data_IF_063327283810
#
_entry.id   IF_063327283810
#
_cell.length_a   1.000
_cell.length_b   1.000
_cell.length_c   1.000
_cell.angle_alpha   90.00
_cell.angle_beta   90.00
_cell.angle_gamma   90.00
#
_symmetry.space_group_name_H-M   'P 1'
#
loop_
_entity.id
_entity.type
_entity.pdbx_description
1 polymer ?
#
# COMPACT_ATOMS: atom_id res chain seq x y z
N UNK A 1 35.77 51.84 49.28
CA UNK A 1 35.09 51.13 48.10
C UNK A 1 35.67 49.73 47.90
N UNK A 2 35.57 48.93 48.74
CA UNK A 2 35.75 47.15 48.96
C UNK A 2 35.46 46.28 48.23
N UNK A 3 36.54 45.84 47.44
CA UNK A 3 36.31 44.71 47.09
C UNK A 3 36.08 43.13 47.88
N UNK A 4 35.14 42.28 48.01
CA UNK A 4 35.36 40.78 48.29
C UNK A 4 34.03 40.00 47.62
N UNK A 5 34.77 38.92 47.64
CA UNK A 5 34.24 37.82 46.69
C UNK A 5 32.64 37.37 46.40
N UNK A 6 33.08 36.12 45.89
CA UNK A 6 31.29 34.97 45.12
C UNK A 6 31.37 34.35 46.12
N UNK A 7 30.33 33.83 46.89
CA UNK A 7 29.87 32.50 47.43
C UNK A 7 29.30 31.39 46.02
N UNK A 8 29.37 30.08 46.34
CA UNK A 8 29.43 29.06 45.60
C UNK A 8 28.31 28.48 44.61
N UNK A 9 28.53 28.37 43.43
CA UNK A 9 27.91 27.51 42.52
C UNK A 9 26.77 25.93 43.23
N UNK A 10 25.61 26.78 43.22
CA UNK A 10 24.03 25.30 43.90
C UNK A 10 24.61 24.51 42.17
N UNK A 11 24.77 23.76 42.33
CA UNK A 11 24.19 22.75 41.27
C UNK A 11 22.98 22.27 41.50
N UNK A 12 21.73 22.32 41.28
CA UNK A 12 20.48 21.07 41.30
C UNK A 12 19.85 21.64 39.93
N UNK A 13 19.50 20.67 38.50
CA UNK A 13 18.06 20.04 38.33
C UNK A 13 18.43 21.35 37.05
N UNK A 14 18.73 20.39 35.66
CA UNK A 14 18.37 20.58 34.09
C UNK A 14 17.04 20.37 34.11
N UNK A 15 16.50 21.15 33.21
CA UNK A 15 15.09 21.05 32.70
C UNK A 15 15.16 19.58 31.50
N UNK A 16 14.24 18.71 32.38
CA UNK A 16 13.79 17.53 31.58
C UNK A 16 13.22 17.44 30.68
N UNK A 17 13.95 17.55 29.94
CA UNK A 17 13.08 17.92 28.18
C UNK A 17 12.08 16.80 28.08
N UNK A 18 11.11 16.87 28.04
CA UNK A 18 10.06 15.54 27.37
C UNK A 18 10.57 14.81 26.43
N UNK A 19 10.89 13.86 26.41
CA UNK A 19 11.40 12.68 25.60
C UNK A 19 10.17 12.29 24.84
N UNK A 20 9.49 12.91 23.74
CA UNK A 20 8.74 12.62 23.03
C UNK A 20 8.90 11.66 22.18
N UNK A 21 8.87 10.15 22.70
CA UNK A 21 9.08 8.81 21.97
C UNK A 21 8.15 8.74 20.75
N UNK A 22 8.76 9.35 19.93
CA UNK A 22 7.93 9.11 18.28
C UNK A 22 8.39 7.63 17.77
N UNK A 23 7.64 6.93 18.43
CA UNK A 23 7.62 5.57 17.89
C UNK A 23 7.02 4.07 18.60
N UNK A 24 5.53 4.42 18.41
CA UNK A 24 4.41 3.19 19.22
C UNK A 24 3.50 3.86 17.77
N UNK A 25 3.55 3.29 16.36
CA UNK A 25 2.49 3.17 15.22
C UNK A 25 3.40 2.07 14.75
N UNK A 26 4.42 1.27 14.77
CA UNK A 26 5.03 -0.11 14.25
C UNK A 26 4.08 -1.31 15.25
N UNK A 27 2.43 -1.36 14.71
CA UNK A 27 2.12 -2.35 14.62
C UNK A 27 0.79 -2.73 15.28
N UNK A 28 -0.38 -1.89 13.61
CA UNK A 28 -1.11 -3.17 13.68
C UNK A 28 -1.24 -3.94 13.29
N UNK A 29 -0.79 -5.08 13.48
CA UNK A 29 -1.05 -6.64 13.30
C UNK A 29 -2.06 -6.56 12.17
N UNK A 30 -1.52 -6.71 10.99
CA UNK A 30 -2.74 -7.25 9.51
C UNK A 30 -3.19 -8.60 9.99
N UNK A 31 -3.74 -8.64 11.15
CA UNK A 31 -4.77 -9.63 11.81
C UNK A 31 -5.77 -9.27 11.94
N UNK A 32 -6.14 -8.12 12.09
CA UNK A 32 -7.53 -7.52 12.30
C UNK A 32 -8.50 -7.16 11.37
N UNK A 33 -7.89 -7.59 10.13
CA UNK A 33 -8.44 -7.70 8.67
C UNK A 33 -7.95 -8.99 8.69
N UNK A 34 -9.10 -10.30 8.82
CA UNK A 34 -8.48 -11.71 7.94
C UNK A 34 -7.86 -11.60 6.96
N UNK A 35 -6.50 -12.57 6.67
CA UNK A 35 -5.47 -12.81 5.89
C UNK A 35 -4.48 -11.67 5.11
N UNK A 36 -5.26 -10.30 5.18
CA UNK A 36 -5.12 -9.50 4.15
C UNK A 36 -6.31 -9.91 2.84
N UNK A 37 -6.18 -8.74 2.10
CA UNK A 37 -7.07 -8.92 0.91
C UNK A 37 -6.14 -9.93 -0.42
N UNK A 38 -5.94 -11.02 0.19
CA UNK A 38 -5.07 -12.09 -0.55
C UNK A 38 -5.43 -12.62 -1.84
N UNK A 39 -4.37 -13.07 -2.90
CA UNK A 39 -5.44 -12.45 -4.42
C UNK A 39 -5.40 -14.59 -4.62
N UNK A 40 -4.80 -15.68 -3.64
CA UNK A 40 -4.64 -16.93 -3.67
C UNK A 40 -5.61 -17.59 -4.45
N UNK A 41 -6.64 -17.69 -4.52
CA UNK A 41 -8.30 -18.52 -4.20
C UNK A 41 -9.06 -17.58 -4.89
N UNK A 42 -8.80 -16.46 -6.09
CA UNK A 42 -9.96 -15.14 -6.48
C UNK A 42 -9.92 -15.83 -7.91
N UNK A 43 -11.73 -15.87 -7.97
CA UNK A 43 -11.83 -15.85 -9.68
C UNK A 43 -11.49 -14.99 -10.37
N UNK A 44 -11.33 -13.47 -9.72
CA UNK A 44 -10.56 -12.34 -10.83
C UNK A 44 -9.19 -12.02 -10.05
N UNK A 45 -8.30 -11.81 -10.28
CA UNK A 45 -6.88 -11.17 -10.65
C UNK A 45 -6.32 -9.98 -11.21
N UNK A 46 -5.70 -9.24 -10.68
CA UNK A 46 -4.85 -8.09 -11.32
C UNK A 46 -3.11 -8.58 -10.63
N UNK A 47 -2.52 -8.63 -11.71
CA UNK A 47 -1.21 -8.70 -11.57
C UNK A 47 -0.24 -7.38 -12.44
N UNK A 48 0.99 -6.76 -12.00
CA UNK A 48 1.52 -6.05 -12.50
C UNK A 48 2.69 -6.56 -12.86
N UNK A 49 3.12 -5.73 -13.97
CA UNK A 49 4.52 -6.12 -15.04
C UNK A 49 6.14 -5.52 -14.20
N UNK A 50 5.18 -4.28 -13.47
CA UNK A 50 6.36 -3.71 -12.56
C UNK A 50 7.00 -4.66 -11.63
N UNK A 51 8.49 -4.10 -11.14
CA UNK A 51 9.51 -5.05 -10.64
C UNK A 51 8.81 -5.13 -9.10
N UNK A 52 8.34 -3.58 -8.66
CA UNK A 52 7.41 -3.89 -7.44
C UNK A 52 6.41 -4.27 -7.30
N UNK A 53 5.82 -4.90 -8.40
CA UNK A 53 4.29 -5.81 -8.47
C UNK A 53 3.37 -5.09 -8.29
N UNK A 54 2.23 -5.72 -7.92
CA UNK A 54 1.01 -4.94 -7.23
C UNK A 54 0.91 -4.81 -5.63
N UNK A 55 0.46 -3.97 -5.16
CA UNK A 55 0.94 -4.18 -3.15
C UNK A 55 -0.64 -5.09 -3.38
N UNK A 56 -0.11 -6.16 -2.18
CA UNK A 56 -0.56 -7.11 -1.88
C UNK A 56 -2.56 -6.38 -1.34
N UNK A 57 -2.58 -5.27 -1.02
CA UNK A 57 -3.75 -4.42 -0.77
C UNK A 57 -4.58 -4.23 -1.59
N UNK A 58 -4.53 -4.52 -3.24
CA UNK A 58 -4.64 -4.24 -4.33
C UNK A 58 -5.75 -5.15 -4.82
N UNK A 59 -7.46 -5.44 -4.86
CA UNK A 59 -7.63 -6.35 -5.52
C UNK A 59 -9.03 -5.90 -6.33
N UNK A 60 -9.51 -6.38 -7.23
CA UNK A 60 -10.55 -6.38 -8.09
C UNK A 60 -12.19 -6.69 -7.70
N UNK A 61 -12.78 -5.78 -7.54
CA UNK A 61 -14.33 -6.18 -7.99
C UNK A 61 -14.78 -6.65 -8.43
N UNK A 62 -15.20 -5.89 -9.07
CA UNK A 62 -15.66 -6.46 -10.92
C UNK A 62 -14.88 -5.67 -12.02
N UNK A 63 -15.02 -6.15 -13.22
CA UNK A 63 -14.63 -5.68 -14.37
C UNK A 63 -16.13 -5.67 -15.65
N UNK A 64 -15.55 -4.49 -16.13
CA UNK A 64 -16.22 -4.71 -17.55
C UNK A 64 -15.25 -4.72 -18.65
N UNK A 65 -15.65 -5.21 -19.96
CA UNK A 65 -14.96 -5.19 -20.91
C UNK A 65 -15.50 -5.22 -22.14
N UNK A 66 -15.03 -4.72 -23.20
CA UNK A 66 -15.13 -4.62 -24.63
C UNK A 66 -13.92 -5.19 -25.78
N UNK A 67 -14.54 -6.40 -26.11
CA UNK A 67 -13.60 -6.99 -27.13
C UNK A 67 -14.55 -6.55 -28.31
N UNK A 68 -13.86 -6.32 -29.80
CA UNK A 68 -14.11 -6.27 -31.13
C UNK A 68 -12.74 -6.47 -31.94
N UNK A 69 -13.63 -7.11 -33.27
CA UNK A 69 -12.88 -8.05 -34.32
C UNK A 69 -11.68 -6.17 -34.59
N UNK A 70 -10.61 -6.65 -34.81
CA UNK A 70 -9.98 -5.30 -35.91
C UNK A 70 -9.97 -3.69 -35.10
N UNK A 71 -10.22 -4.02 -33.41
CA UNK A 71 -10.30 -2.55 -32.53
C UNK A 71 -9.74 -3.06 -31.30
N UNK A 72 -9.07 -2.08 -30.30
CA UNK A 72 -8.79 -2.20 -29.11
C UNK A 72 -9.81 -2.75 -28.12
N UNK A 73 -9.14 -3.76 -27.27
CA UNK A 73 -10.06 -3.85 -26.14
C UNK A 73 -10.02 -2.71 -25.41
N UNK A 74 -10.87 -2.39 -24.28
CA UNK A 74 -11.21 -2.08 -23.27
C UNK A 74 -11.92 -2.39 -21.90
N UNK A 75 -11.38 -2.12 -20.94
CA UNK A 75 -11.66 -2.81 -19.69
C UNK A 75 -11.69 -1.50 -18.65
N UNK A 76 -12.71 -1.56 -17.70
CA UNK A 76 -13.06 -0.69 -16.54
C UNK A 76 -13.37 -1.45 -15.37
N UNK A 77 -12.05 -1.05 -14.60
CA UNK A 77 -11.89 -2.35 -13.11
C UNK A 77 -12.22 -1.16 -11.83
N UNK A 78 -12.85 -1.82 -11.34
CA UNK A 78 -13.39 -1.27 -9.96
C UNK A 78 -12.64 -2.33 -8.71
N UNK A 79 -11.85 -1.37 -8.10
CA UNK A 79 -10.73 -2.74 -7.06
C UNK A 79 -11.01 -1.60 -5.46
N UNK A 80 -10.65 -2.79 -4.75
CA UNK A 80 -10.56 -2.39 -3.78
C UNK A 80 -9.10 -2.33 -3.06
N UNK A 81 -9.30 -1.44 -1.63
CA UNK A 81 -7.78 -1.33 -0.75
C UNK A 81 -7.82 -1.37 0.51
N UNK A 82 -7.36 -1.80 1.85
CA UNK A 82 -7.28 -1.44 2.87
C UNK A 82 -6.34 -0.73 3.45
N UNK A 83 -5.24 0.20 1.96
CA UNK A 83 -4.56 1.18 2.35
C UNK A 83 -5.23 2.24 2.15
N UNK A 84 -4.79 3.34 2.65
CA UNK A 84 -5.33 4.53 2.54
C UNK A 84 -4.53 5.51 1.60
N UNK A 85 -3.31 5.05 1.64
CA UNK A 85 -2.30 6.04 1.16
C UNK A 85 -1.78 5.43 -0.12
N UNK A 86 -2.53 4.26 -1.07
CA UNK A 86 -2.15 3.91 -2.15
C UNK A 86 -2.09 4.89 -3.66
N UNK A 87 -0.63 5.08 -3.94
CA UNK A 87 -0.54 5.50 -4.80
C UNK A 87 -1.07 5.49 -6.23
N UNK A 88 -2.19 5.83 -6.75
CA UNK A 88 -2.44 5.38 -7.99
C UNK A 88 -1.55 5.31 -9.18
N UNK A 89 -1.17 6.66 -9.44
CA UNK A 89 -0.67 6.85 -11.05
C UNK A 89 0.44 6.28 -10.78
N UNK A 90 1.30 5.44 -9.82
CA UNK A 90 2.16 4.33 -10.63
C UNK A 90 1.76 3.21 -11.46
N UNK A 91 0.58 3.39 -11.63
CA UNK A 91 0.10 2.36 -12.77
C UNK A 91 -0.40 2.91 -13.57
N UNK A 92 -0.12 4.01 -14.34
CA UNK A 92 -0.54 4.64 -15.06
C UNK A 92 0.58 4.68 -16.52
N UNK A 93 0.15 4.00 -17.87
CA UNK A 93 1.48 3.72 -18.50
C UNK A 93 2.51 2.30 -18.58
N UNK A 94 1.76 1.40 -17.66
CA UNK A 94 2.35 0.37 -16.94
C UNK A 94 1.57 -0.45 -17.47
N UNK A 95 1.77 -1.78 -17.96
CA UNK A 95 1.13 -3.16 -18.14
C UNK A 95 0.63 -3.59 -17.38
N UNK A 96 -0.48 -4.28 -16.81
CA UNK A 96 -1.37 -4.55 -16.01
C UNK A 96 -1.71 -5.90 -16.65
N UNK A 97 -2.01 -6.61 -16.30
CA UNK A 97 -2.43 -8.15 -16.66
C UNK A 97 -4.30 -8.51 -15.64
N UNK A 98 -5.03 -8.47 -16.41
CA UNK A 98 -6.41 -8.96 -15.79
C UNK A 98 -6.49 -10.44 -16.06
N UNK A 99 -6.51 -11.63 -14.53
CA UNK A 99 -6.99 -12.42 -15.34
C UNK A 99 -8.20 -13.20 -14.68
N UNK A 100 -9.17 -14.38 -15.15
CA UNK A 100 -10.10 -14.87 -14.55
C UNK A 100 -10.21 -16.27 -14.67
N UNK A 101 -10.20 -16.62 -13.95
CA UNK A 101 -10.13 -18.18 -13.72
C UNK A 101 -11.66 -18.83 -14.30
N UNK A 102 -11.37 -19.86 -15.07
CA UNK A 102 -12.29 -20.52 -15.77
C UNK A 102 -12.96 -21.55 -14.85
N UNK A 103 -13.90 -22.58 -15.38
CA UNK A 103 -14.92 -23.60 -14.83
C UNK A 103 -13.45 -24.91 -14.91
N UNK A 104 -12.69 -24.91 -16.08
CA UNK A 104 -12.08 -26.02 -16.32
C UNK A 104 -10.46 -25.49 -15.22
N UNK A 105 -10.02 -24.44 -14.50
CA UNK A 105 -9.17 -24.45 -13.56
C UNK A 105 -8.05 -23.62 -14.38
N UNK A 106 -8.38 -23.29 -15.57
CA UNK A 106 -7.23 -22.79 -16.94
C UNK A 106 -7.57 -21.12 -15.97
N UNK A 107 -6.76 -20.12 -16.50
CA UNK A 107 -6.90 -18.41 -16.06
C UNK A 107 -6.76 -18.23 -18.09
N UNK A 108 -8.01 -17.18 -17.80
CA UNK A 108 -8.02 -16.26 -19.13
C UNK A 108 -7.16 -14.74 -18.85
N UNK A 109 -6.14 -14.63 -19.64
CA UNK A 109 -5.56 -13.39 -19.43
C UNK A 109 -5.90 -12.46 -20.27
N UNK A 110 -5.86 -11.03 -19.80
CA UNK A 110 -5.93 -9.83 -20.94
C UNK A 110 -4.80 -9.17 -20.58
N UNK A 111 -3.88 -8.71 -21.21
CA UNK A 111 -3.08 -8.08 -20.96
C UNK A 111 -2.29 -6.77 -21.66
N UNK A 112 -2.17 -5.75 -21.36
CA UNK A 112 -1.91 -4.24 -22.64
C UNK A 112 -0.57 -5.06 -23.15
N UNK A 113 0.01 -4.52 -24.47
CA UNK A 113 1.21 -4.73 -24.91
C UNK A 113 1.87 -3.86 -25.37
#
# INVERSE_FOLDING_TARGET
MTQDAAPPRRQHSAPVAPRLLSALLSGFPSTLFGPGLSQHARLITLASAQEAGLPESLVVERFHGQESVNDNFQFDIDALSVSTDLDLKQFIGTELTLRLLQADGSRRAWHEK
#
